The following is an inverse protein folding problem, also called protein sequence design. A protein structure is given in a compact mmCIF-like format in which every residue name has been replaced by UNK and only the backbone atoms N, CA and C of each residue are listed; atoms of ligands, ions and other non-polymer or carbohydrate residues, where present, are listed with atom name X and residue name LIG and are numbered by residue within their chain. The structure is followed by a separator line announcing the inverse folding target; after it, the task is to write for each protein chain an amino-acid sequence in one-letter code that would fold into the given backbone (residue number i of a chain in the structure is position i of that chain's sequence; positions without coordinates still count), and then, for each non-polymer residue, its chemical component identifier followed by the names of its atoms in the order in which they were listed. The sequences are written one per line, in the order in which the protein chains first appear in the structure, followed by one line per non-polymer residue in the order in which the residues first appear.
data_IF_683457669353
#
_entry.id   IF_683457669353
#
_cell.length_a   1.000
_cell.length_b   1.000
_cell.length_c   1.000
_cell.angle_alpha   90.00
_cell.angle_beta   90.00
_cell.angle_gamma   90.00
#
_symmetry.space_group_name_H-M   'P 1'
#
loop_
_entity.id
_entity.type
_entity.pdbx_description
1 polymer ?
#
# COMPACT_ATOMS: atom_id res chain seq x y z
N UNK A 1 -6.78 6.05 27.36
CA UNK A 1 -6.14 6.80 25.66
C UNK A 1 -7.12 6.18 24.94
N UNK A 2 -8.21 7.07 24.68
CA UNK A 2 -9.67 6.20 23.71
C UNK A 2 -8.84 5.87 22.45
N UNK A 3 -8.76 4.54 22.22
CA UNK A 3 -8.83 4.69 20.47
C UNK A 3 -9.70 5.06 19.42
N UNK A 4 -9.42 5.70 18.77
CA UNK A 4 -10.08 6.15 18.21
C UNK A 4 -10.45 5.06 17.40
N UNK A 5 -11.81 4.44 16.89
CA UNK A 5 -12.11 3.35 16.45
C UNK A 5 -12.17 3.83 14.91
N UNK A 6 -11.80 3.61 13.59
CA UNK A 6 -12.05 4.16 12.43
C UNK A 6 -13.30 2.91 12.09
N UNK A 7 -14.27 4.02 11.14
CA UNK A 7 -15.54 3.24 11.53
C UNK A 7 -15.43 1.92 9.55
N UNK A 8 -14.70 2.67 8.95
CA UNK A 8 -14.16 2.15 7.20
C UNK A 8 -13.08 1.20 7.84
N UNK A 9 -12.50 0.58 6.75
CA UNK A 9 -11.56 -0.85 6.65
C UNK A 9 -10.31 0.74 6.07
N UNK A 10 -8.93 -0.59 6.69
CA UNK A 10 -7.93 -0.03 6.25
C UNK A 10 -7.33 -0.96 4.98
N UNK A 11 -6.81 -0.15 3.82
CA UNK A 11 -6.73 -0.82 2.54
C UNK A 11 -4.89 -0.47 2.51
N UNK A 12 -4.35 -1.29 2.33
CA UNK A 12 -2.71 -1.50 2.12
C UNK A 12 -1.93 -1.04 0.92
N UNK A 13 -1.91 -0.82 0.08
CA UNK A 13 -0.81 -0.74 -1.13
C UNK A 13 0.47 -1.04 -0.82
N UNK A 14 1.16 -2.05 -0.67
CA UNK A 14 2.47 -2.18 -0.40
C UNK A 14 3.64 -2.60 -1.06
N UNK A 15 5.05 -1.98 -0.56
CA UNK A 15 6.01 -3.28 -1.78
C UNK A 15 7.14 -3.13 -0.53
N UNK A 16 8.16 -3.85 -0.54
CA UNK A 16 9.45 -3.84 -0.06
C UNK A 16 10.63 -4.01 -0.48
N UNK A 17 11.82 -3.07 -0.42
CA UNK A 17 12.91 -2.57 -1.10
C UNK A 17 13.61 -4.05 -1.19
N UNK A 18 14.47 -4.57 -2.31
CA UNK A 18 14.59 -6.32 -2.91
C UNK A 18 16.10 -6.78 -2.14
N UNK A 19 16.66 -5.09 -1.37
CA UNK A 19 17.83 -5.48 -0.35
C UNK A 19 17.50 -5.78 1.05
N UNK A 20 16.59 -6.08 0.79
CA UNK A 20 16.46 -6.64 2.72
C UNK A 20 16.26 -8.22 2.59
N UNK A 21 16.32 -8.61 3.46
CA UNK A 21 16.24 -10.28 3.79
C UNK A 21 15.12 -11.27 3.66
N UNK A 22 14.98 -12.11 3.32
CA UNK A 22 13.61 -12.82 2.96
C UNK A 22 12.77 -12.93 4.09
N UNK A 23 13.38 -13.29 5.17
CA UNK A 23 13.04 -13.02 6.97
C UNK A 23 11.97 -11.95 6.85
N UNK A 24 12.95 -10.64 6.83
CA UNK A 24 12.30 -9.08 6.99
C UNK A 24 11.12 -8.73 6.35
N UNK A 25 11.61 -9.31 5.03
CA UNK A 25 9.81 -9.35 4.37
C UNK A 25 8.76 -10.25 4.73
N UNK A 26 8.90 -11.32 4.92
CA UNK A 26 8.07 -12.16 5.70
C UNK A 26 7.61 -11.48 7.28
N UNK A 27 8.51 -10.96 8.02
CA UNK A 27 7.64 -10.07 8.86
C UNK A 27 7.45 -8.96 8.76
N UNK A 28 7.58 -8.33 7.90
CA UNK A 28 7.38 -7.20 7.29
C UNK A 28 5.24 -7.45 6.86
N UNK A 29 5.19 -8.62 6.12
CA UNK A 29 3.84 -9.09 5.65
C UNK A 29 2.97 -9.67 6.85
N UNK A 30 3.47 -9.92 7.86
CA UNK A 30 3.23 -10.80 9.07
C UNK A 30 2.29 -9.16 9.67
N UNK A 31 3.22 -8.36 9.79
CA UNK A 31 3.05 -7.37 10.88
C UNK A 31 1.88 -6.45 9.49
N UNK A 32 2.17 -6.10 8.24
CA UNK A 32 1.22 -5.59 8.04
C UNK A 32 -0.22 -6.35 7.91
N UNK A 33 -0.49 -7.53 7.78
CA UNK A 33 -1.45 -7.87 7.99
C UNK A 33 -2.43 -7.98 9.25
N UNK A 34 -1.85 -7.36 10.97
CA UNK A 34 -2.04 -6.63 11.87
C UNK A 34 -3.43 -5.42 11.35
N UNK A 35 -2.56 -4.69 10.57
CA UNK A 35 -2.85 -3.42 10.46
C UNK A 35 -3.97 -3.06 9.53
N UNK A 36 -4.07 -4.06 8.50
CA UNK A 36 -4.84 -3.83 7.26
C UNK A 36 -5.65 -5.01 7.33
N UNK A 37 -7.34 -4.57 6.55
CA UNK A 37 -8.26 -5.75 6.26
C UNK A 37 -8.17 -6.00 4.63
N UNK A 38 -7.85 -5.08 4.05
CA UNK A 38 -6.99 -5.53 2.49
C UNK A 38 -5.59 -5.29 2.38
N UNK A 39 -5.05 -6.17 1.35
CA UNK A 39 -3.62 -5.37 1.01
C UNK A 39 -3.40 -5.76 -0.26
N UNK A 40 -2.70 -4.79 -0.99
CA UNK A 40 -2.34 -4.93 -2.77
C UNK A 40 -0.69 -4.99 -2.24
N UNK A 41 -0.21 -5.97 -2.95
CA UNK A 41 1.51 -6.35 -2.60
C UNK A 41 1.92 -5.95 -3.94
N UNK A 42 2.45 -4.53 -4.10
CA UNK A 42 3.62 -4.29 -5.34
C UNK A 42 5.03 -4.38 -5.21
N UNK A 43 5.45 -4.50 -6.41
CA UNK A 43 7.15 -4.37 -6.15
C UNK A 43 7.37 -3.06 -6.80
N UNK A 44 8.55 -2.27 -6.01
CA UNK A 44 9.77 -1.81 -6.92
C UNK A 44 9.63 -1.43 -8.13
N UNK A 45 9.81 -0.64 -8.74
CA UNK A 45 10.37 -0.45 -10.08
C UNK A 45 12.00 -1.00 -10.19
N UNK A 46 12.69 -0.78 -9.42
CA UNK A 46 14.26 -0.80 -8.73
C UNK A 46 14.17 -1.85 -8.01
N UNK A 47 13.97 -3.59 -8.66
CA UNK A 47 14.19 -4.61 -7.70
C UNK A 47 15.43 -5.03 -6.99
N UNK A 48 16.54 -4.62 -7.02
CA UNK A 48 17.46 -4.20 -6.46
C UNK A 48 18.33 -6.05 -6.50
N UNK A 49 18.19 -6.64 -7.66
CA UNK A 49 19.07 -7.44 -7.83
C UNK A 49 18.19 -8.95 -7.53
N UNK A 50 17.10 -8.52 -6.84
CA UNK A 50 16.09 -9.90 -6.76
C UNK A 50 14.71 -9.79 -8.77
N UNK A 51 14.64 -11.12 -8.52
CA UNK A 51 13.67 -11.96 -9.29
C UNK A 51 12.30 -10.69 -9.32
N UNK A 52 11.37 -10.88 -10.71
CA UNK A 52 10.34 -10.38 -10.46
C UNK A 52 9.27 -11.20 -9.53
N UNK A 53 8.57 -10.37 -8.78
CA UNK A 53 6.94 -11.30 -8.22
C UNK A 53 8.34 -11.45 -6.86
N UNK A 54 9.48 -12.01 -6.58
CA UNK A 54 10.09 -12.30 -5.79
C UNK A 54 10.16 -12.00 -4.30
N UNK A 55 10.12 -10.40 -4.18
CA UNK A 55 9.62 -9.75 -2.82
C UNK A 55 8.41 -9.83 -2.53
N UNK A 56 7.02 -9.67 -3.74
CA UNK A 56 6.13 -9.85 -3.54
C UNK A 56 6.06 -10.97 -2.76
N UNK A 57 6.42 -12.22 -3.26
CA UNK A 57 6.16 -13.58 -2.70
C UNK A 57 6.23 -13.56 -1.15
N UNK A 58 7.60 -13.47 -0.37
CA UNK A 58 7.77 -13.47 0.59
C UNK A 58 7.17 -12.60 1.19
N UNK A 59 6.30 -11.15 1.56
CA UNK A 59 5.70 -10.81 1.91
C UNK A 59 4.28 -11.14 2.05
N UNK A 60 3.45 -12.15 0.67
CA UNK A 60 2.53 -12.86 0.53
C UNK A 60 2.88 -13.88 1.72
N UNK A 61 3.29 -14.37 1.67
CA UNK A 61 4.16 -15.58 2.48
C UNK A 61 3.65 -15.09 4.33
N UNK A 62 4.33 -13.94 4.75
CA UNK A 62 3.84 -13.76 5.92
C UNK A 62 2.51 -13.18 5.98
N UNK A 63 2.10 -12.71 5.03
CA UNK A 63 0.52 -12.47 5.14
C UNK A 63 -0.15 -13.58 5.44
N UNK A 64 0.24 -14.31 4.54
CA UNK A 64 -0.83 -16.11 4.83
C UNK A 64 -0.65 -16.40 6.02
N UNK A 65 0.77 -16.34 6.40
CA UNK A 65 1.10 -17.02 7.76
C UNK A 65 -0.03 -16.18 8.87
N UNK A 66 0.59 -14.87 8.90
CA UNK A 66 -0.52 -14.18 9.79
C UNK A 66 -1.65 -14.71 9.81
N UNK A 67 -2.60 -14.90 8.82
CA UNK A 67 -3.95 -15.11 8.61
C UNK A 67 -3.97 -16.29 9.26
N UNK A 68 -3.79 -17.48 9.64
CA UNK A 68 -3.58 -18.60 9.94
C UNK A 68 -3.74 -18.20 11.05
N UNK A 69 -3.20 -17.33 11.84
CA UNK A 69 -3.21 -17.19 13.32
C UNK A 69 -4.24 -15.86 13.59
N UNK A 70 -5.17 -15.46 12.60
CA UNK A 70 -6.51 -15.03 13.00
C UNK A 70 -6.07 -13.39 12.96
N UNK A 71 -4.82 -12.92 12.19
CA UNK A 71 -4.51 -11.53 11.75
C UNK A 71 -6.04 -10.74 11.20
N UNK A 72 -5.52 -9.37 11.46
CA UNK A 72 -7.47 -8.13 10.38
C UNK A 72 -7.43 -8.67 9.22
N UNK A 73 -6.54 -8.92 8.32
CA UNK A 73 -6.48 -9.13 6.79
C UNK A 73 -7.38 -10.06 6.45
N UNK A 74 -8.42 -9.47 5.89
CA UNK A 74 -9.44 -11.43 5.26
C UNK A 74 -8.90 -11.14 3.60
N UNK A 75 -8.25 -9.63 2.97
CA UNK A 75 -7.80 -10.39 1.54
C UNK A 75 -6.70 -9.57 1.32
N UNK A 76 -5.78 -10.56 0.01
CA UNK A 76 -4.55 -9.75 -0.21
C UNK A 76 -4.52 -10.28 -1.39
N UNK A 77 -4.15 -9.48 -2.58
CA UNK A 77 -3.80 -9.33 -3.76
C UNK A 77 -2.18 -9.25 -4.24
N UNK A 78 -2.02 -9.94 -5.51
CA UNK A 78 -0.93 -9.49 -6.34
C UNK A 78 -0.89 -8.66 -6.86
N UNK A 79 -0.17 -7.53 -7.35
CA UNK A 79 -0.34 -6.48 -8.28
C UNK A 79 0.90 -5.80 -8.14
N UNK A 80 1.71 -6.08 -9.40
CA UNK A 80 3.19 -5.73 -9.00
C UNK A 80 3.44 -4.58 -9.92
N UNK A 81 2.39 -4.17 -10.81
CA UNK A 81 2.91 -2.41 -11.15
C UNK A 81 2.12 -1.50 -10.32
N UNK A 82 2.67 -0.60 -9.65
CA UNK A 82 2.46 0.57 -8.63
C UNK A 82 1.33 1.39 -9.20
N UNK A 83 0.88 1.77 -10.56
CA UNK A 83 -0.09 2.42 -10.86
C UNK A 83 -1.33 1.52 -11.18
N UNK A 84 -1.28 0.38 -11.52
CA UNK A 84 -2.13 -0.81 -11.70
C UNK A 84 -2.49 -0.65 -9.92
N UNK A 85 -1.42 -0.88 -9.26
CA UNK A 85 -2.11 -1.71 -7.78
C UNK A 85 -2.94 -0.19 -6.80
N UNK A 86 -2.25 0.65 -7.05
CA UNK A 86 -3.08 1.94 -6.67
C UNK A 86 -4.71 2.47 -7.13
N UNK A 87 -4.53 1.95 -8.74
CA UNK A 87 -5.81 2.27 -9.31
C UNK A 87 -6.63 0.63 -8.42
N UNK A 88 -6.58 0.03 -8.50
CA UNK A 88 -7.48 -1.29 -7.97
C UNK A 88 -7.29 -0.96 -6.39
N UNK A 89 -6.68 0.31 -5.70
CA UNK A 89 -7.14 0.27 -4.12
C UNK A 89 -8.26 1.02 -4.44
N UNK A 90 -8.09 2.84 -5.43
CA UNK A 90 -8.84 3.32 -5.54
C UNK A 90 -10.38 3.16 -5.89
N UNK A 91 -9.98 2.01 -6.87
CA UNK A 91 -11.51 1.06 -6.78
C UNK A 91 -12.48 0.55 -5.88
N UNK A 92 -11.97 -0.09 -4.95
CA UNK A 92 -12.44 -0.93 -3.95
C UNK A 92 -12.56 -0.22 -2.45
N UNK A 93 -11.73 1.11 -2.69
CA UNK A 93 -12.65 1.93 -1.64
C UNK A 93 -13.59 2.17 -1.53
N UNK A 94 -14.56 2.70 -0.21
CA UNK A 94 -15.63 3.32 -0.53
C UNK A 94 -15.77 4.58 0.68
N UNK A 95 -17.12 5.73 0.83
CA UNK A 95 -16.51 6.59 1.62
C UNK A 95 -16.15 5.78 3.01
N UNK A 96 -15.55 6.45 4.17
CA UNK A 96 -14.86 6.22 4.99
C UNK A 96 -14.06 5.34 5.67
N UNK A 97 -13.48 4.12 3.91
CA UNK A 97 -12.01 3.48 4.73
C UNK A 97 -11.06 4.78 4.24
N UNK A 98 -9.78 4.32 5.09
CA UNK A 98 -8.57 4.45 5.01
C UNK A 98 -7.82 4.13 3.85
N UNK A 99 -6.96 4.46 3.55
CA UNK A 99 -6.56 4.15 1.70
C UNK A 99 -4.86 4.85 2.48
N UNK A 100 -3.56 3.39 2.34
CA UNK A 100 -2.72 3.71 3.09
C UNK A 100 -1.80 3.32 1.48
N UNK A 101 -0.74 4.02 0.95
CA UNK A 101 0.26 3.67 -0.05
C UNK A 101 1.13 4.25 -0.42
N UNK A 102 2.02 2.79 -0.15
CA UNK A 102 3.52 2.84 0.09
C UNK A 102 4.19 2.75 -1.14
N UNK A 103 4.25 4.02 -1.72
CA UNK A 103 4.65 4.36 -3.03
C UNK A 103 6.07 4.96 -3.43
N UNK A 104 6.28 4.38 -4.86
CA UNK A 104 7.96 5.08 -5.06
C UNK A 104 7.51 6.56 -6.26
N UNK A 105 6.21 6.88 -6.86
CA UNK A 105 6.38 7.82 -7.47
C UNK A 105 5.02 8.62 -6.48
N UNK A 106 5.24 8.86 -5.90
CA UNK A 106 4.51 10.07 -4.69
C UNK A 106 3.55 10.52 -5.47
N UNK A 107 4.20 11.68 -6.34
CA UNK A 107 3.78 12.66 -7.24
C UNK A 107 2.53 12.33 -8.56
N UNK A 108 2.86 10.63 -8.94
CA UNK A 108 2.33 10.30 -10.03
C UNK A 108 1.13 9.79 -8.77
N UNK A 109 1.07 9.05 -8.03
CA UNK A 109 0.04 8.54 -7.64
C UNK A 109 -0.89 9.75 -6.71
N UNK A 110 -0.33 10.95 -5.98
CA UNK A 110 -1.13 11.75 -5.97
C UNK A 110 -1.92 11.76 -7.54
N UNK A 111 -1.31 12.63 -7.99
CA UNK A 111 -2.15 12.74 -9.57
C UNK A 111 -3.55 12.06 -9.81
N UNK A 112 -3.43 10.54 -9.77
CA UNK A 112 -4.25 9.90 -9.85
C UNK A 112 -4.88 9.79 -9.36
N UNK A 113 -4.84 9.56 -7.82
CA UNK A 113 -5.91 9.55 -6.85
C UNK A 113 -6.75 11.34 -7.17
N UNK A 114 -6.02 12.42 -7.26
CA UNK A 114 -6.79 13.76 -7.36
C UNK A 114 -7.80 13.47 -8.48
N UNK A 115 -7.41 12.72 -9.88
CA UNK A 115 -7.90 12.44 -11.01
C UNK A 115 -9.33 11.70 -10.67
N UNK A 116 -9.08 10.77 -10.00
CA UNK A 116 -10.36 9.49 -9.43
C UNK A 116 -11.02 10.23 -8.36
N UNK A 117 -10.98 11.24 -7.67
CA UNK A 117 -11.87 11.96 -6.89
C UNK A 117 -12.99 12.82 -7.19
N UNK A 118 -13.16 13.02 -8.72
CA UNK A 118 -13.19 14.17 -9.38
C UNK A 118 -13.42 15.37 -8.80
N UNK A 119 -13.48 16.77 -9.31
CA UNK A 119 -12.97 18.24 -8.34
C UNK A 119 -14.17 18.48 -7.54
N UNK A 120 -14.31 17.57 -6.89
CA UNK A 120 -15.37 17.29 -5.24
C UNK A 120 -15.40 17.25 -3.77
N UNK A 121 -13.83 16.99 -3.96
CA UNK A 121 -13.69 17.11 -2.06
C UNK A 121 -13.22 18.23 -1.90
N UNK A 122 -13.60 18.51 -0.65
CA UNK A 122 -13.41 19.79 0.62
C UNK A 122 -11.84 19.75 0.65
N UNK A 123 -11.44 20.89 1.39
CA UNK A 123 -9.74 21.14 2.01
C UNK A 123 -8.88 20.02 1.71
N UNK A 124 -8.54 19.56 0.90
CA UNK A 124 -7.46 18.87 0.60
C UNK A 124 -5.96 19.07 1.43
N UNK A 125 -5.25 18.62 1.52
CA UNK A 125 -3.95 18.59 2.85
C UNK A 125 -2.97 19.06 2.44
N UNK A 126 -2.96 19.08 0.75
CA UNK A 126 -2.29 19.48 -0.14
C UNK A 126 -2.87 19.66 -1.24
N UNK A 127 -2.48 21.04 -1.80
CA UNK A 127 -3.41 21.84 -2.82
C UNK A 127 -2.28 21.64 -4.02
N UNK A 128 -1.30 21.57 -4.34
CA UNK A 128 0.06 21.35 -5.27
C UNK A 128 0.59 20.01 -5.07
N UNK A 129 0.75 19.28 -5.89
CA UNK A 129 1.64 18.40 -6.10
C UNK A 129 2.83 18.38 -6.32
N UNK A 130 3.28 19.51 -6.39
CA UNK A 130 4.71 19.97 -6.16
C UNK A 130 5.02 20.28 -4.75
N UNK A 131 3.93 20.36 -3.75
CA UNK A 131 4.40 20.22 -2.25
C UNK A 131 5.49 18.96 -2.35
N UNK A 132 5.04 17.40 -2.88
CA UNK A 132 5.42 16.25 -2.88
C UNK A 132 7.02 16.30 -3.37
N UNK A 133 7.55 17.29 -4.25
CA UNK A 133 9.29 17.47 -4.54
C UNK A 133 10.19 17.41 -3.58
N UNK A 134 10.45 16.27 -3.51
CA UNK A 134 12.00 15.95 -2.82
C UNK A 134 13.09 16.86 -3.81
N UNK A 135 13.87 17.81 -2.86
CA UNK A 135 15.17 17.93 -3.80
C UNK A 135 15.81 17.34 -4.42
N UNK A 136 16.20 16.65 -5.76
CA UNK A 136 17.35 16.22 -6.11
C UNK A 136 18.70 16.25 -4.76
N UNK A 137 18.91 15.66 -4.29
CA UNK A 137 20.35 15.30 -3.54
C UNK A 137 21.53 14.85 -4.30
#
# INVERSE_FOLDING_TARGET
MENGTRDGRAIGVIGVPGDRRDEDMRDYGALAATAFDEIIVREDRNRRGRAPAETAAHVLAGIRGARVNGSRTTRSDKILDEMSAVRAALRRANPGDLLVMCVDDAIGVYKETMAAAGHGLGTTAFADPGELEAPEG
#
